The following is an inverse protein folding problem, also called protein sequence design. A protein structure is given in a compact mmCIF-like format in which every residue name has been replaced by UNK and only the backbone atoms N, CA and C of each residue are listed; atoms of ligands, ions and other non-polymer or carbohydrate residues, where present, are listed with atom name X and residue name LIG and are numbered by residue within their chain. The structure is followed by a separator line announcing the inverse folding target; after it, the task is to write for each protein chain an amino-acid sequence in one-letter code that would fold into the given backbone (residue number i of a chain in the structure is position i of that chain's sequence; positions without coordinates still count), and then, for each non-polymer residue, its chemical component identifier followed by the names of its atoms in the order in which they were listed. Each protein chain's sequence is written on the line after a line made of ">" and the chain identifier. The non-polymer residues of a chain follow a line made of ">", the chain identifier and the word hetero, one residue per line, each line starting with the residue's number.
data_IF_791281167330
#
_entry.id   IF_791281167330
#
_cell.length_a   1.000
_cell.length_b   1.000
_cell.length_c   1.000
_cell.angle_alpha   90.00
_cell.angle_beta   90.00
_cell.angle_gamma   90.00
#
_symmetry.space_group_name_H-M   'P 1'
#
loop_
_entity.id
_entity.type
_entity.pdbx_description
1 polymer ?
#
# COMPACT_ATOMS: atom_id res chain seq x y z
N UNK A 1 0.25 18.32 -17.40
CA UNK A 1 0.20 17.32 -16.53
C UNK A 1 -0.01 18.29 -15.29
N UNK A 2 -0.87 17.47 -14.57
CA UNK A 2 -1.09 17.43 -13.24
C UNK A 2 0.25 16.64 -12.47
N UNK A 3 0.81 17.10 -10.79
CA UNK A 3 1.23 16.66 -10.38
C UNK A 3 1.01 16.07 -9.34
N UNK A 4 1.50 15.02 -8.99
CA UNK A 4 0.91 14.37 -7.68
C UNK A 4 1.68 13.01 -7.18
N UNK A 5 0.89 11.86 -6.14
CA UNK A 5 1.56 11.09 -5.56
C UNK A 5 1.28 9.61 -6.30
N UNK A 6 1.55 8.76 -6.52
CA UNK A 6 1.94 7.05 -6.78
C UNK A 6 2.02 6.92 -5.06
N UNK A 7 1.49 5.96 -4.71
CA UNK A 7 1.71 4.94 -3.62
C UNK A 7 1.85 3.18 -4.29
N UNK A 8 2.66 2.91 -4.21
CA UNK A 8 3.03 1.35 -4.57
C UNK A 8 3.72 0.28 -3.35
N UNK A 9 2.07 -0.42 -3.46
CA UNK A 9 2.14 -1.18 -2.06
C UNK A 9 2.43 -2.85 -2.60
N UNK A 10 3.87 -2.63 -2.04
CA UNK A 10 4.57 -4.34 -2.78
C UNK A 10 4.21 -5.07 -1.73
N UNK A 11 4.06 -6.82 -1.85
CA UNK A 11 4.29 -7.68 -1.03
C UNK A 11 5.60 -7.98 -0.87
N UNK A 12 6.20 -7.82 0.73
CA UNK A 12 7.64 -7.90 0.63
C UNK A 12 8.02 -9.27 1.22
N UNK A 13 7.17 -9.37 2.10
CA UNK A 13 7.44 -10.88 2.67
C UNK A 13 6.28 -11.65 2.58
N UNK A 14 6.31 -12.93 2.46
CA UNK A 14 5.00 -13.54 2.98
C UNK A 14 5.32 -14.86 4.23
N UNK A 15 4.77 -14.47 5.41
CA UNK A 15 4.88 -15.66 6.34
C UNK A 15 3.63 -16.84 6.73
N UNK A 16 3.94 -17.74 6.35
CA UNK A 16 3.15 -18.57 5.90
C UNK A 16 2.16 -18.61 4.90
N UNK A 17 0.58 -18.32 5.13
CA UNK A 17 0.04 -18.66 3.09
C UNK A 17 -0.32 -17.70 3.39
N UNK A 18 -0.60 -16.92 2.20
CA UNK A 18 -1.15 -15.83 1.57
C UNK A 18 -2.22 -16.51 0.13
N UNK A 19 -3.24 -16.24 0.00
CA UNK A 19 -4.41 -16.97 -0.99
C UNK A 19 -4.06 -15.81 -2.13
N UNK A 20 -3.48 -14.22 -1.65
CA UNK A 20 -3.84 -13.32 -3.09
C UNK A 20 -2.27 -12.91 -3.46
N UNK A 21 -1.39 -12.49 -2.25
CA UNK A 21 -0.03 -12.37 -2.67
C UNK A 21 1.03 -13.47 -2.43
N UNK A 22 1.96 -13.11 -3.28
CA UNK A 22 3.52 -13.45 -3.19
C UNK A 22 4.25 -12.46 -3.36
N UNK A 23 5.52 -12.63 -2.94
CA UNK A 23 6.51 -11.57 -2.48
C UNK A 23 6.65 -11.33 -4.43
N UNK A 24 7.00 -9.68 -4.40
CA UNK A 24 6.96 -9.15 -5.43
C UNK A 24 5.79 -8.61 -6.01
N UNK A 25 4.17 -8.96 -5.25
CA UNK A 25 3.22 -8.79 -6.60
C UNK A 25 2.89 -7.35 -5.69
N UNK A 26 1.93 -6.45 -6.20
CA UNK A 26 1.73 -5.14 -5.47
C UNK A 26 -0.12 -4.53 -6.13
N UNK A 27 0.29 -3.63 -5.08
CA UNK A 27 -1.02 -2.86 -5.77
C UNK A 27 -1.18 -1.27 -6.07
N UNK A 28 -1.13 -0.52 -6.61
CA UNK A 28 -0.79 0.85 -7.19
C UNK A 28 -2.20 1.34 -7.04
N UNK A 29 -1.68 2.90 -6.24
CA UNK A 29 -3.05 3.71 -5.84
C UNK A 29 -2.11 5.05 -6.43
N UNK A 30 -2.89 5.69 -7.19
CA UNK A 30 -2.42 6.92 -8.24
C UNK A 30 -3.48 8.25 -7.70
N UNK A 31 -2.82 9.23 -7.18
CA UNK A 31 -3.45 10.46 -7.31
C UNK A 31 -2.75 11.70 -7.52
N UNK A 32 -3.57 12.44 -8.65
CA UNK A 32 -2.89 13.48 -9.14
C UNK A 32 -3.44 14.28 -8.28
N UNK A 33 -3.07 15.54 -8.30
CA UNK A 33 -2.91 16.44 -7.26
C UNK A 33 -4.29 17.26 -7.54
N UNK A 34 -5.15 17.45 -8.47
CA UNK A 34 -6.37 18.02 -9.19
C UNK A 34 -7.36 17.16 -8.89
N UNK A 35 -7.75 15.49 -8.76
CA UNK A 35 -7.74 14.30 -9.04
C UNK A 35 -8.19 13.82 -7.80
N UNK A 36 -9.12 12.43 -8.26
CA UNK A 36 -9.21 11.56 -7.44
C UNK A 36 -8.09 10.59 -7.07
N UNK A 37 -8.52 9.89 -5.71
CA UNK A 37 -7.69 8.95 -5.84
C UNK A 37 -8.13 7.26 -6.09
N UNK A 38 -7.21 6.59 -7.29
CA UNK A 38 -7.72 5.50 -7.16
C UNK A 38 -6.69 4.74 -7.40
N UNK A 39 -7.21 3.39 -7.49
CA UNK A 39 -6.75 2.10 -7.89
C UNK A 39 -6.00 2.01 -9.47
N UNK A 40 -4.93 2.23 -9.48
CA UNK A 40 -4.36 1.74 -10.61
C UNK A 40 -4.55 0.16 -11.68
N UNK A 41 -5.60 -0.49 -11.84
CA UNK A 41 -5.78 -1.56 -11.98
C UNK A 41 -5.09 -2.05 -13.38
N UNK A 42 -4.04 -1.21 -13.94
CA UNK A 42 -3.32 -1.32 -15.44
C UNK A 42 -1.87 -2.04 -14.64
N UNK A 43 -1.37 -1.23 -13.58
CA UNK A 43 -0.33 -1.52 -13.13
C UNK A 43 -0.57 -2.75 -11.57
N UNK A 44 -1.32 -2.92 -10.92
CA UNK A 44 -1.81 -4.03 -10.28
C UNK A 44 -2.41 -4.81 -10.17
N UNK A 45 -1.37 -5.97 -9.38
CA UNK A 45 -1.47 -7.15 -9.49
C UNK A 45 -3.47 -7.68 -8.79
N UNK A 46 -3.82 -8.70 -8.75
CA UNK A 46 -4.58 -8.97 -7.63
C UNK A 46 -5.19 -8.14 -5.80
N UNK A 47 -5.94 -7.53 -5.74
CA UNK A 47 -6.28 -6.63 -4.57
C UNK A 47 -7.10 -7.45 -3.54
N UNK A 48 -6.29 -7.57 -2.47
CA UNK A 48 -7.37 -8.20 -1.13
C UNK A 48 -7.93 -7.50 -0.57
N UNK A 49 -9.20 -7.49 -0.49
CA UNK A 49 -10.22 -6.54 0.43
C UNK A 49 -9.81 -6.69 1.37
N UNK A 50 -9.25 -7.80 2.49
CA UNK A 50 -9.04 -7.31 3.44
C UNK A 50 -7.30 -6.26 3.95
N UNK A 51 -6.57 -6.94 3.06
CA UNK A 51 -4.94 -6.09 2.73
C UNK A 51 -5.70 -4.28 2.81
N UNK A 52 -6.69 -3.87 1.75
CA UNK A 52 -6.74 -2.71 1.18
C UNK A 52 -7.62 -2.22 2.22
N UNK A 53 -8.50 -2.81 3.33
CA UNK A 53 -9.54 -2.13 4.16
C UNK A 53 -8.18 -1.98 5.32
N UNK A 54 -7.75 -2.32 5.86
CA UNK A 54 -6.96 -2.64 6.58
C UNK A 54 -5.48 -1.34 6.83
N UNK A 55 -5.36 -1.43 5.29
CA UNK A 55 -4.27 -0.32 5.17
C UNK A 55 -4.31 1.15 4.54
N UNK A 56 -6.13 1.14 4.72
CA UNK A 56 -6.53 2.40 4.21
C UNK A 56 -6.25 3.83 5.35
N UNK A 57 -5.85 3.25 6.48
CA UNK A 57 -5.57 4.72 7.19
C UNK A 57 -3.94 4.85 7.65
N UNK A 58 -3.47 3.70 6.34
CA UNK A 58 -2.22 4.28 6.45
C UNK A 58 -1.87 5.30 4.90
N UNK A 59 -2.56 4.14 3.77
CA UNK A 59 -2.26 4.58 2.31
C UNK A 59 -2.90 6.35 2.41
N UNK A 60 -4.39 6.34 2.77
CA UNK A 60 -5.34 7.94 2.69
C UNK A 60 -3.94 8.91 2.91
N UNK A 61 -3.64 9.03 4.23
CA UNK A 61 -2.41 10.08 4.95
C UNK A 61 -1.15 10.44 3.96
N UNK A 62 -0.59 9.34 3.86
CA UNK A 62 0.49 8.69 3.36
C UNK A 62 0.60 9.18 1.29
N UNK A 63 -0.46 8.86 1.03
CA UNK A 63 -0.77 9.29 -0.48
C UNK A 63 -1.13 11.08 -0.72
N UNK A 64 -1.43 11.56 0.35
CA UNK A 64 -1.83 13.07 0.73
C UNK A 64 -0.84 13.61 1.55
N UNK A 65 0.79 13.26 1.48
CA UNK A 65 1.78 13.96 1.94
C UNK A 65 2.18 13.76 3.38
N UNK A 66 1.66 12.97 4.01
CA UNK A 66 2.17 12.63 5.46
C UNK A 66 2.96 12.01 5.24
N UNK A 67 4.44 11.78 5.98
CA UNK A 67 5.79 11.22 6.25
C UNK A 67 5.28 9.66 6.74
N UNK A 68 5.80 8.84 6.20
CA UNK A 68 5.48 7.15 6.86
C UNK A 68 6.29 7.34 8.23
N UNK A 69 7.19 7.96 8.45
CA UNK A 69 7.44 8.78 9.78
C UNK A 69 6.78 9.29 10.74
N UNK A 70 6.31 9.96 10.33
CA UNK A 70 4.83 10.70 11.15
C UNK A 70 3.44 9.57 11.49
N UNK A 71 3.14 8.19 10.20
CA UNK A 71 2.77 7.62 10.55
C UNK A 71 2.99 5.96 11.26
N UNK A 72 4.05 6.25 11.44
CA UNK A 72 5.00 5.09 12.33
C UNK A 72 5.69 3.96 11.84
N UNK A 73 4.98 3.91 10.06
CA UNK A 73 5.41 3.04 9.50
C UNK A 73 6.72 2.73 8.96
N UNK A 74 8.21 3.72 9.64
CA UNK A 74 9.52 3.34 9.46
C UNK A 74 9.94 4.78 10.00
N UNK A 75 11.38 4.82 9.97
CA UNK A 75 12.07 5.95 10.19
C UNK A 75 12.67 7.03 8.75
N UNK A 76 11.56 6.69 7.91
CA UNK A 76 11.89 7.08 6.63
C UNK A 76 10.76 8.17 6.13
N UNK A 77 10.74 9.27 5.12
CA UNK A 77 9.53 10.38 4.35
C UNK A 77 8.73 9.31 4.05
N UNK A 78 9.71 8.79 2.61
CA UNK A 78 8.75 8.26 1.13
C UNK A 78 8.55 6.25 1.46
N UNK A 79 9.15 5.78 2.16
CA UNK A 79 9.00 4.54 2.37
C UNK A 79 8.43 3.77 3.91
N UNK A 80 7.45 2.89 3.53
CA UNK A 80 6.77 2.84 5.11
C UNK A 80 6.22 1.07 5.21
N UNK A 81 6.79 0.55 5.92
CA UNK A 81 5.88 -0.87 6.06
C UNK A 81 4.65 -1.20 6.93
N UNK A 82 4.21 -2.02 6.54
CA UNK A 82 2.70 -2.48 7.50
C UNK A 82 2.00 -3.96 6.92
N UNK A 83 1.84 -3.93 8.17
CA UNK A 83 1.50 -5.70 8.34
C UNK A 83 0.12 -6.17 7.91
N UNK A 84 -0.19 -7.25 7.15
CA UNK A 84 -1.33 -7.59 6.89
C UNK A 84 -1.77 -8.14 8.11
N UNK A 85 -3.14 -7.30 8.95
CA UNK A 85 -4.19 -7.83 10.05
C UNK A 85 -3.96 -9.15 9.59
N UNK A 86 -4.27 -10.20 10.26
CA UNK A 86 -4.34 -11.77 10.42
C UNK A 86 -4.95 -11.73 11.76
N UNK A 87 -5.97 -13.10 11.94
CA UNK A 87 -6.68 -13.60 12.84
C UNK A 87 -5.25 -14.24 14.11
N UNK A 88 -5.96 -13.72 15.23
CA UNK A 88 -4.43 -13.99 16.03
C UNK A 88 -4.83 -15.57 16.53
N UNK A 89 -3.78 -16.13 16.79
CA UNK A 89 -3.47 -17.82 17.34
C UNK A 89 -4.26 -17.75 18.54
N UNK A 90 -5.11 -18.87 19.01
CA UNK A 90 -4.92 -19.96 18.33
C UNK A 90 -5.69 -20.99 17.24
N UNK A 91 -6.53 -19.39 16.59
CA UNK A 91 -7.77 -20.11 15.30
C UNK A 91 -7.64 -20.12 14.08
N UNK A 92 -5.96 -18.94 13.85
CA UNK A 92 -5.69 -19.55 13.03
C UNK A 92 -4.13 -19.59 13.12
N UNK A 93 -3.20 -19.88 12.28
CA UNK A 93 -1.73 -19.77 12.31
C UNK A 93 -0.94 -18.47 12.40
N UNK A 94 -0.03 -18.44 12.64
CA UNK A 94 0.50 -16.79 13.08
C UNK A 94 0.99 -16.33 11.10
N UNK A 95 0.04 -16.18 9.98
CA UNK A 95 0.45 -15.72 8.69
C UNK A 95 0.47 -14.36 8.65
N UNK A 96 0.78 -13.85 7.88
CA UNK A 96 0.91 -12.84 7.21
C UNK A 96 1.65 -11.99 6.36
N UNK A 97 1.49 -11.21 5.68
CA UNK A 97 2.06 -10.33 4.63
C UNK A 97 2.34 -8.90 5.03
N UNK A 98 4.19 -9.10 5.11
CA UNK A 98 4.61 -7.84 5.31
C UNK A 98 4.35 -6.83 4.00
N UNK A 99 4.23 -5.93 3.81
CA UNK A 99 4.42 -4.72 2.34
C UNK A 99 5.30 -3.50 3.19
N UNK A 100 5.29 -3.49 1.86
CA UNK A 100 6.06 -1.94 1.81
C UNK A 100 5.51 -1.47 0.90
N UNK A 101 5.13 -0.60 1.57
CA UNK A 101 4.91 0.94 1.01
C UNK A 101 5.79 2.37 0.62
N UNK A 102 6.11 2.20 -1.06
CA UNK A 102 6.43 3.49 -1.73
C UNK A 102 5.94 4.41 -1.95
N UNK A 103 6.38 5.80 -1.52
CA UNK A 103 5.49 6.60 -2.24
C UNK A 103 6.24 7.62 -3.37
N UNK A 104 5.94 7.94 -4.39
CA UNK A 104 6.68 8.68 -5.30
C UNK A 104 5.79 10.12 -5.93
N UNK A 105 6.67 11.14 -6.63
CA UNK A 105 5.88 12.22 -7.10
C UNK A 105 6.08 11.57 -8.42
N UNK A 106 4.82 11.41 -9.47
CA UNK A 106 4.33 11.57 -10.77
C UNK A 106 3.59 12.43 -11.45
N UNK A 107 3.73 12.89 -12.51
CA UNK A 107 3.11 13.67 -13.40
C UNK A 107 2.21 12.42 -13.88
N UNK A 108 1.28 13.04 -13.97
CA UNK A 108 -0.68 12.17 -14.75
C UNK A 108 -0.86 13.35 -15.71
N UNK A 109 -1.44 12.65 -16.60
CA UNK A 109 -2.18 12.95 -17.71
C UNK A 109 -2.97 14.32 -16.93
N UNK A 110 -3.71 15.68 -17.45
CA UNK A 110 -4.32 16.25 -17.29
C UNK A 110 -6.16 15.70 -18.07
N UNK A 111 -7.15 15.97 -16.82
CA UNK A 111 -8.33 15.10 -17.19
C UNK A 111 -9.19 16.50 -18.10
#
# INVERSE_FOLDING_TARGET
>A
MATGYRVIVTAKEVIGRCPVYKPGLKMVIDRPIDGLVYINTKESDNICIHALSALMNLIVPFIHGVSAKDLGMSDKEDIGYARCPAPPPPYIPEESVIFELRREKREFPEY
#
